data_IF_126821080810
#
_entry.id   IF_126821080810
#
_cell.length_a   1.000
_cell.length_b   1.000
_cell.length_c   1.000
_cell.angle_alpha   90.00
_cell.angle_beta   90.00
_cell.angle_gamma   90.00
#
_symmetry.space_group_name_H-M   'P 1'
#
loop_
_entity.id
_entity.type
_entity.pdbx_description
1 polymer ?
#
# COMPACT_ATOMS: atom_id res chain seq x y z
N UNK A 1 10.85 4.28 0.52
CA UNK A 1 9.90 5.61 1.16
C UNK A 1 9.21 5.35 2.12
N UNK A 2 8.95 7.09 2.44
CA UNK A 2 7.59 7.28 4.28
C UNK A 2 6.05 7.47 3.59
N UNK A 3 5.20 6.28 3.75
CA UNK A 3 4.10 6.58 3.27
C UNK A 3 3.13 7.73 4.62
N UNK A 4 2.17 8.57 3.93
CA UNK A 4 1.19 9.09 5.41
C UNK A 4 0.11 8.57 4.83
N UNK A 5 -1.18 9.01 6.08
CA UNK A 5 -2.49 8.55 5.95
C UNK A 5 -3.20 8.87 4.39
N UNK A 6 -2.86 10.24 4.17
CA UNK A 6 -3.91 9.73 2.89
C UNK A 6 -2.77 10.90 2.16
N UNK A 7 -3.62 11.24 0.53
CA UNK A 7 -3.14 11.49 -0.39
C UNK A 7 -4.07 12.86 -1.19
N UNK A 8 -3.78 14.16 -1.29
CA UNK A 8 -4.64 14.91 -1.98
C UNK A 8 -4.86 14.62 -3.31
N UNK A 9 -6.25 13.93 -3.74
CA UNK A 9 -6.47 13.67 -4.97
C UNK A 9 -6.35 14.48 -6.20
N UNK A 10 -6.31 15.94 -5.78
CA UNK A 10 -6.03 17.28 -7.07
C UNK A 10 -4.90 17.34 -7.49
N UNK A 11 -3.83 17.21 -6.18
CA UNK A 11 -2.17 17.90 -6.28
C UNK A 11 -1.35 16.96 -6.04
N UNK A 12 -2.11 15.22 -5.57
CA UNK A 12 -0.67 14.48 -5.00
C UNK A 12 -0.10 14.60 -4.48
N UNK A 13 -0.46 15.49 -3.32
CA UNK A 13 0.36 15.82 -1.79
C UNK A 13 0.00 15.05 -1.09
N UNK A 14 1.02 14.43 0.02
CA UNK A 14 0.65 13.40 1.41
C UNK A 14 0.44 13.99 1.85
N UNK A 15 -1.05 14.16 2.56
CA UNK A 15 -1.44 14.68 3.88
C UNK A 15 -1.80 14.07 4.95
N UNK A 16 -2.12 14.54 6.33
CA UNK A 16 -2.01 14.16 7.11
C UNK A 16 -1.03 13.56 8.55
N UNK A 17 -1.34 12.27 8.74
CA UNK A 17 -0.56 12.11 9.85
C UNK A 17 1.21 11.45 8.95
N UNK A 18 1.98 11.93 9.45
CA UNK A 18 3.49 11.08 8.74
C UNK A 18 4.53 11.07 9.44
N UNK A 19 5.55 10.15 9.52
CA UNK A 19 5.00 8.71 8.66
C UNK A 19 4.02 8.16 9.28
N UNK A 20 3.00 7.27 8.54
CA UNK A 20 1.72 6.93 8.99
C UNK A 20 2.31 5.48 9.26
N UNK A 21 2.33 4.64 10.13
CA UNK A 21 1.99 3.01 10.31
C UNK A 21 1.71 2.10 9.67
N UNK A 22 0.04 2.21 9.69
CA UNK A 22 -0.97 1.72 9.22
C UNK A 22 -1.11 1.49 7.59
N UNK A 23 -0.21 2.60 7.16
CA UNK A 23 -0.43 3.16 5.32
C UNK A 23 0.59 1.84 5.04
N UNK A 24 2.04 1.63 5.51
CA UNK A 24 2.82 1.03 5.49
C UNK A 24 2.92 -0.26 5.57
N UNK A 25 1.52 -0.60 6.73
CA UNK A 25 1.25 -1.83 6.65
C UNK A 25 0.57 -2.36 6.00
N UNK A 26 -0.23 -1.43 5.40
CA UNK A 26 -1.31 -1.62 3.75
C UNK A 26 -0.91 -2.27 2.32
N UNK A 27 0.27 -1.61 2.84
CA UNK A 27 1.48 -2.02 1.56
C UNK A 27 2.01 -3.05 1.31
N UNK A 28 2.44 -3.67 2.79
CA UNK A 28 2.94 -4.60 2.93
C UNK A 28 2.03 -5.73 2.36
N UNK A 29 0.75 -5.54 3.50
CA UNK A 29 -0.20 -6.78 2.99
C UNK A 29 -0.93 -6.65 1.40
N UNK A 30 -1.22 -5.34 0.86
CA UNK A 30 -1.30 -5.38 -0.26
C UNK A 30 -0.10 -6.21 -1.22
N UNK A 31 0.94 -6.56 -1.11
CA UNK A 31 1.93 -7.29 -1.57
C UNK A 31 1.84 -8.37 -1.66
N UNK A 32 1.63 -8.81 -0.48
CA UNK A 32 1.90 -10.15 0.10
C UNK A 32 0.31 -10.80 -0.70
N UNK A 33 -0.84 -9.96 -0.64
CA UNK A 33 -1.93 -10.43 -1.58
C UNK A 33 -1.97 -10.73 -2.71
N UNK A 34 -1.33 -10.12 -3.56
CA UNK A 34 -0.86 -9.95 -4.51
C UNK A 34 -0.18 -11.48 -5.03
N UNK A 35 0.94 -11.62 -4.56
CA UNK A 35 1.91 -12.38 -4.65
C UNK A 35 1.01 -14.29 -4.12
N UNK A 36 0.34 -13.87 -3.22
CA UNK A 36 -0.37 -15.40 -3.02
C UNK A 36 -1.20 -15.92 -4.79
N UNK A 37 -2.08 -14.35 -4.84
CA UNK A 37 -3.45 -14.59 -6.04
C UNK A 37 -2.05 -15.24 -7.00
N UNK A 38 -1.53 -14.64 -7.44
CA UNK A 38 -0.29 -15.14 -8.29
C UNK A 38 0.09 -16.42 -8.27
N UNK A 39 0.42 -16.92 -7.26
CA UNK A 39 0.99 -18.53 -7.01
C UNK A 39 -0.10 -19.67 -7.23
N UNK A 40 -1.78 -18.94 -6.96
CA UNK A 40 -3.06 -19.46 -7.27
C UNK A 40 -3.36 -19.58 -8.72
N UNK A 41 -2.79 -18.61 -9.78
CA UNK A 41 -2.70 -18.63 -10.65
C UNK A 41 -1.97 -19.03 -11.57
N UNK A 42 -0.65 -19.17 -11.08
CA UNK A 42 0.56 -20.09 -11.55
C UNK A 42 0.63 -21.08 -11.35
N UNK A 43 -0.48 -21.91 -10.57
CA UNK A 43 -0.59 -23.67 -10.73
C UNK A 43 -1.21 -23.85 -11.74
N UNK A 44 -0.86 -24.09 -13.10
CA UNK A 44 -1.76 -24.40 -13.99
C UNK A 44 -0.04 -25.90 -14.68
#
# INVERSE_FOLDING_TARGET
>A
GLLAEEVDPRTGEMIGNFPQAFSHIGLVNAAWAITQAQQRTGCA
#
